data_IF_771680915776
#
_entry.id   IF_771680915776
#
_cell.length_a   1.000
_cell.length_b   1.000
_cell.length_c   1.000
_cell.angle_alpha   90.00
_cell.angle_beta   90.00
_cell.angle_gamma   90.00
#
_symmetry.space_group_name_H-M   'P 1'
#
loop_
_entity.id
_entity.type
_entity.pdbx_description
1 polymer ?
#
# COMPACT_ATOMS: atom_id res chain seq x y z
N UNK A 1 12.18 26.99 -0.25
CA UNK A 1 11.96 27.13 -1.33
C UNK A 1 10.47 27.49 -1.90
N UNK A 2 9.91 28.74 -2.53
CA UNK A 2 8.70 29.15 -2.92
C UNK A 2 8.09 28.84 -3.60
N UNK A 3 8.64 27.89 -4.63
CA UNK A 3 8.11 27.17 -5.71
C UNK A 3 8.41 25.44 -6.12
N UNK A 4 7.34 24.99 -5.70
CA UNK A 4 7.50 23.18 -6.21
C UNK A 4 6.44 22.91 -6.84
N UNK A 5 6.88 21.91 -7.52
CA UNK A 5 5.96 20.89 -8.49
C UNK A 5 5.86 19.54 -8.04
N UNK A 6 4.91 19.37 -7.67
CA UNK A 6 4.90 17.61 -7.55
C UNK A 6 4.41 16.77 -8.09
N UNK A 7 4.34 15.89 -8.59
CA UNK A 7 4.22 14.57 -9.73
C UNK A 7 2.83 13.34 -9.08
N UNK A 8 2.19 13.45 -9.47
CA UNK A 8 1.49 11.87 -9.18
C UNK A 8 1.98 11.26 -10.77
N UNK A 9 2.29 9.48 -10.73
CA UNK A 9 2.37 9.14 -11.16
C UNK A 9 1.28 7.80 -11.24
N UNK A 10 0.80 7.66 -12.20
CA UNK A 10 0.41 5.95 -12.34
C UNK A 10 0.44 4.86 -13.46
N UNK A 11 1.18 3.55 -13.26
CA UNK A 11 1.42 3.32 -14.24
C UNK A 11 0.08 2.38 -14.87
N UNK A 12 0.30 2.09 -15.94
CA UNK A 12 -0.87 0.61 -16.25
C UNK A 12 -0.84 -0.32 -15.58
N UNK A 13 0.48 -1.04 -15.20
CA UNK A 13 0.29 -2.66 -15.12
C UNK A 13 1.38 -2.06 -13.59
N UNK A 14 2.15 -1.04 -13.32
CA UNK A 14 2.73 -1.15 -12.21
C UNK A 14 2.11 -0.02 -10.75
N UNK A 15 1.25 0.04 -11.33
CA UNK A 15 -0.09 0.85 -10.55
C UNK A 15 0.98 2.14 -9.80
N UNK A 16 0.47 2.42 -8.65
CA UNK A 16 0.93 3.91 -8.00
C UNK A 16 2.50 3.94 -8.04
N UNK A 17 2.87 4.00 -9.27
CA UNK A 17 4.46 4.62 -9.03
C UNK A 17 5.18 5.65 -8.04
N UNK A 18 4.28 6.72 -7.72
CA UNK A 18 4.83 7.65 -6.92
C UNK A 18 4.33 7.33 -6.03
N UNK A 19 3.50 6.41 -5.30
CA UNK A 19 3.37 5.82 -3.79
C UNK A 19 4.64 5.87 -3.23
N UNK A 20 5.05 6.40 -2.04
CA UNK A 20 6.07 6.40 -1.23
C UNK A 20 7.23 7.02 -1.33
N UNK A 21 7.00 7.93 -3.10
CA UNK A 21 8.49 8.86 -3.38
C UNK A 21 8.84 9.68 -2.24
N UNK A 22 8.42 10.18 -1.94
CA UNK A 22 8.38 11.75 -1.07
C UNK A 22 8.78 11.19 0.05
N UNK A 23 8.85 10.13 0.64
CA UNK A 23 9.17 9.45 2.05
C UNK A 23 11.00 9.72 2.51
N UNK A 24 11.33 9.88 3.58
CA UNK A 24 12.35 9.76 4.46
C UNK A 24 13.45 8.48 3.56
N UNK A 25 13.02 7.34 3.58
CA UNK A 25 13.11 5.88 2.62
C UNK A 25 14.06 6.17 1.26
N UNK A 26 13.46 7.55 0.76
CA UNK A 26 13.33 7.69 -0.52
C UNK A 26 14.42 8.74 -1.04
N UNK A 27 13.91 9.69 -0.39
CA UNK A 27 14.47 11.35 -0.37
C UNK A 27 15.09 11.58 0.14
N UNK A 28 15.38 10.99 1.56
CA UNK A 28 16.46 10.97 2.88
C UNK A 28 15.42 12.44 3.34
N UNK A 29 16.40 13.17 4.15
CA UNK A 29 16.04 15.15 4.73
C UNK A 29 15.02 15.81 4.06
N UNK A 30 15.19 15.59 2.35
CA UNK A 30 14.16 16.22 1.72
C UNK A 30 13.10 16.03 1.36
N UNK A 31 12.36 14.44 2.39
CA UNK A 31 11.02 14.29 2.58
C UNK A 31 10.05 15.43 3.24
N UNK A 32 8.75 15.59 2.64
CA UNK A 32 7.81 16.76 3.27
C UNK A 32 6.63 15.91 3.59
N UNK A 33 6.18 16.56 4.85
CA UNK A 33 5.13 15.84 5.48
C UNK A 33 3.75 16.06 4.36
N UNK A 34 2.96 15.22 4.13
CA UNK A 34 1.62 15.10 3.31
C UNK A 34 1.89 14.89 1.92
N UNK A 35 3.09 14.92 1.57
CA UNK A 35 3.66 14.66 -0.14
C UNK A 35 4.50 13.20 -0.13
N UNK A 36 3.97 12.63 1.25
CA UNK A 36 4.85 11.23 0.99
C UNK A 36 4.23 10.40 -0.57
N UNK A 37 2.99 10.55 -1.20
CA UNK A 37 3.27 9.79 -2.51
C UNK A 37 3.13 10.57 -3.63
N UNK A 38 3.82 11.50 -3.53
CA UNK A 38 4.17 12.44 -4.49
C UNK A 38 5.71 12.62 -4.83
N UNK A 39 6.10 12.78 -5.95
CA UNK A 39 7.40 12.88 -6.25
C UNK A 39 7.73 14.55 -6.58
N UNK A 40 8.81 14.88 -6.07
CA UNK A 40 9.29 16.30 -6.49
C UNK A 40 9.92 16.49 -7.45
N UNK A 41 9.52 17.31 -8.04
CA UNK A 41 10.04 17.95 -9.23
C UNK A 41 10.87 19.35 -9.33
N UNK A 42 12.36 19.35 -9.67
CA UNK A 42 13.23 19.97 -10.05
C UNK A 42 12.96 21.33 -10.55
N UNK A 43 12.75 20.68 -11.93
CA UNK A 43 12.51 21.35 -13.30
C UNK A 43 11.49 20.87 -14.52
N UNK A 44 10.78 21.87 -15.00
CA UNK A 44 9.26 21.13 -15.75
C UNK A 44 9.77 21.71 -17.34
N UNK A 45 9.80 21.43 -18.51
CA UNK A 45 9.89 21.98 -19.55
C UNK A 45 8.53 21.49 -20.60
N UNK A 46 8.14 22.39 -20.96
CA UNK A 46 7.09 21.70 -22.17
C UNK A 46 6.75 22.77 -22.71
N UNK A 47 6.96 22.27 -24.04
CA UNK A 47 7.04 22.90 -25.19
C UNK A 47 5.80 22.77 -26.51
N UNK A 48 4.94 23.84 -26.77
CA UNK A 48 4.37 23.99 -28.18
C UNK A 48 4.69 24.97 -28.84
N UNK A 49 4.66 24.42 -30.18
CA UNK A 49 5.06 25.15 -31.77
C UNK A 49 3.11 25.10 -32.44
N UNK A 50 3.31 26.45 -33.46
CA UNK A 50 2.12 26.54 -33.95
C UNK A 50 2.61 26.28 -35.31
N UNK A 51 1.75 25.15 -36.02
CA UNK A 51 2.14 24.86 -37.28
C UNK A 51 1.45 25.97 -38.62
N UNK A 52 0.60 27.02 -37.52
CA UNK A 52 -0.19 28.27 -38.45
C UNK A 52 -1.44 26.76 -38.47
N UNK A 53 -1.68 26.02 -38.64
CA UNK A 53 -2.98 25.03 -38.79
C UNK A 53 -3.67 24.75 -37.52
N UNK A 54 -2.26 24.76 -36.12
CA UNK A 54 -2.98 23.96 -35.14
C UNK A 54 -1.57 23.64 -34.35
N UNK A 55 -1.96 23.71 -33.02
CA UNK A 55 -0.91 23.03 -32.38
C UNK A 55 0.15 21.89 -32.26
N UNK A 56 1.23 22.04 -32.29
CA UNK A 56 2.60 20.98 -32.18
C UNK A 56 2.91 20.56 -31.15
N UNK A 57 2.57 19.72 -30.17
CA UNK A 57 2.94 19.68 -29.12
C UNK A 57 4.69 18.83 -29.47
N UNK A 58 5.28 19.40 -28.25
CA UNK A 58 6.50 18.37 -27.99
C UNK A 58 6.42 17.97 -26.77
N UNK A 59 6.91 16.49 -26.84
CA UNK A 59 7.32 16.09 -25.26
C UNK A 59 7.56 17.05 -24.11
N UNK A 60 7.20 16.20 -23.13
CA UNK A 60 7.18 16.83 -21.87
C UNK A 60 8.52 16.44 -20.91
N UNK A 61 9.08 17.37 -20.61
CA UNK A 61 10.65 16.85 -20.05
C UNK A 61 10.53 17.29 -18.63
N UNK A 62 10.76 16.43 -17.54
CA UNK A 62 10.92 16.90 -16.01
C UNK A 62 12.01 16.49 -15.54
N UNK A 63 12.92 16.95 -14.56
CA UNK A 63 14.13 16.89 -13.94
C UNK A 63 13.32 16.39 -12.08
N UNK A 64 14.02 15.25 -11.87
CA UNK A 64 13.77 14.95 -10.59
C UNK A 64 15.41 14.03 -10.01
N UNK A 65 14.81 14.09 -8.65
CA UNK A 65 16.29 13.31 -7.87
C UNK A 65 16.17 11.90 -8.27
N UNK A 66 17.03 10.93 -8.16
CA UNK A 66 16.84 9.23 -8.07
C UNK A 66 16.41 9.20 -6.67
N UNK A 67 15.51 8.57 -6.85
CA UNK A 67 14.68 7.90 -5.52
C UNK A 67 14.19 6.90 -5.56
N UNK A 68 12.90 6.43 -4.94
CA UNK A 68 12.67 5.34 -5.29
C UNK A 68 11.43 4.76 -6.47
N UNK A 69 11.19 6.02 -7.33
CA UNK A 69 10.41 5.94 -8.42
C UNK A 69 11.32 5.71 -9.72
N UNK A 70 12.83 5.76 -9.11
CA UNK A 70 14.04 5.31 -10.12
C UNK A 70 13.70 4.11 -10.98
N UNK A 71 13.64 2.92 -10.54
CA UNK A 71 13.60 1.43 -10.78
C UNK A 71 12.39 1.58 -11.43
N UNK A 72 11.32 1.98 -11.04
CA UNK A 72 9.76 1.81 -11.50
C UNK A 72 9.69 2.41 -13.21
N UNK A 73 10.10 3.68 -12.99
CA UNK A 73 10.44 4.72 -14.61
C UNK A 73 11.76 3.60 -15.25
N UNK A 74 12.49 3.24 -14.80
CA UNK A 74 13.54 1.78 -15.78
C UNK A 74 12.47 1.21 -16.64
N UNK A 75 11.49 0.48 -15.67
CA UNK A 75 10.17 -1.17 -15.77
C UNK A 75 9.81 -0.30 -17.00
N UNK A 76 9.14 0.65 -16.51
CA UNK A 76 7.58 1.79 -17.45
C UNK A 76 8.29 1.58 -18.68
N UNK A 77 9.83 2.22 -19.11
CA UNK A 77 10.50 2.37 -20.02
C UNK A 77 11.01 1.42 -21.13
N UNK A 78 11.06 0.22 -19.99
CA UNK A 78 11.64 -1.23 -20.33
C UNK A 78 10.14 -1.65 -21.48
N UNK A 79 9.15 -1.72 -20.91
CA UNK A 79 7.77 -2.59 -20.82
C UNK A 79 7.15 -1.79 -21.92
N UNK A 80 7.40 -0.56 -22.61
CA UNK A 80 6.58 0.85 -22.87
C UNK A 80 5.34 0.65 -22.51
N UNK A 81 4.95 0.90 -21.10
CA UNK A 81 3.90 1.02 -19.78
C UNK A 81 3.31 2.45 -20.16
N UNK A 82 1.77 2.39 -20.93
CA UNK A 82 1.51 3.68 -20.70
C UNK A 82 0.99 3.76 -19.02
N UNK A 83 1.38 5.55 -19.18
CA UNK A 83 1.21 6.56 -18.01
C UNK A 83 0.79 6.99 -17.64
N UNK A 84 0.06 7.76 -16.43
CA UNK A 84 -1.10 8.70 -16.19
C UNK A 84 -0.30 9.53 -15.34
N UNK A 85 -0.36 11.01 -15.50
CA UNK A 85 0.82 11.58 -14.96
C UNK A 85 -0.31 13.03 -14.37
N UNK A 86 0.50 13.51 -13.20
CA UNK A 86 -0.70 14.65 -12.56
C UNK A 86 0.63 15.45 -12.07
N UNK A 87 0.92 16.76 -12.66
CA UNK A 87 2.04 17.79 -11.63
C UNK A 87 0.53 19.06 -11.38
N UNK A 88 1.35 19.10 -9.96
CA UNK A 88 0.34 20.11 -9.42
C UNK A 88 1.51 21.28 -8.82
N UNK A 89 1.42 22.30 -9.18
CA UNK A 89 2.39 23.34 -9.04
C UNK A 89 1.72 24.61 -7.87
N UNK A 90 2.52 24.63 -6.84
CA UNK A 90 2.69 25.06 -5.88
C UNK A 90 3.45 26.55 -5.53
N UNK A 91 2.53 27.76 -5.34
CA UNK A 91 2.96 28.79 -4.74
C UNK A 91 2.79 29.37 -3.43
N UNK A 92 3.12 30.33 -2.65
CA UNK A 92 3.23 31.20 -1.48
C UNK A 92 2.10 32.22 -2.21
N UNK A 93 0.54 32.21 -1.32
CA UNK A 93 -0.44 33.12 -1.51
C UNK A 93 -0.18 34.17 -0.59
N UNK A 94 -0.69 35.37 -0.79
CA UNK A 94 -0.84 36.95 0.05
C UNK A 94 -0.83 36.32 1.52
N UNK A 95 -1.18 35.50 2.29
CA UNK A 95 -1.57 35.36 3.27
C UNK A 95 -0.48 34.25 3.75
N UNK A 96 1.40 33.91 3.06
CA UNK A 96 1.97 33.11 3.69
C UNK A 96 1.76 31.35 3.54
N UNK A 97 0.88 31.14 3.17
CA UNK A 97 0.06 30.12 2.84
C UNK A 97 0.49 29.28 1.48
N UNK A 98 0.77 27.84 1.50
CA UNK A 98 0.80 27.48 0.25
C UNK A 98 -0.57 26.96 -0.79
N UNK A 99 -0.90 26.96 -1.72
CA UNK A 99 -1.73 27.06 -2.85
C UNK A 99 -1.28 26.34 -3.80
N UNK A 100 -2.41 25.47 -4.08
CA UNK A 100 -2.05 24.90 -5.79
C UNK A 100 -2.66 26.14 -6.17
N UNK A 101 -1.86 26.25 -7.53
CA UNK A 101 -2.88 27.41 -8.55
C UNK A 101 -2.32 26.86 -10.03
N UNK A 102 -1.87 25.71 -9.86
CA UNK A 102 -1.93 25.13 -11.36
C UNK A 102 -1.92 23.78 -11.61
N UNK A 103 -2.17 23.26 -12.75
CA UNK A 103 -2.21 21.55 -12.94
C UNK A 103 -2.10 21.36 -14.44
N UNK A 104 -0.97 20.18 -14.44
CA UNK A 104 -1.52 19.15 -15.94
C UNK A 104 -1.87 18.02 -15.53
N UNK A 105 -1.79 17.71 -16.18
CA UNK A 105 -2.59 16.00 -16.82
C UNK A 105 -2.23 15.58 -17.70
N UNK A 106 -1.38 14.51 -17.87
CA UNK A 106 -1.32 13.86 -19.04
C UNK A 106 -1.42 12.51 -18.98
N UNK A 107 -2.43 12.01 -20.21
CA UNK A 107 -2.89 10.44 -20.71
C UNK A 107 -2.45 10.33 -21.38
N UNK A 108 -2.03 8.59 -21.51
CA UNK A 108 -1.09 8.21 -22.68
C UNK A 108 0.11 8.36 -22.46
N UNK A 109 0.67 8.76 -21.68
CA UNK A 109 2.07 8.91 -21.43
C UNK A 109 2.61 7.50 -21.84
N UNK A 110 3.92 7.87 -22.73
CA UNK A 110 5.17 7.17 -22.82
C UNK A 110 6.27 7.87 -22.55
N UNK A 111 7.34 6.99 -21.43
CA UNK A 111 8.72 7.31 -21.91
C UNK A 111 9.60 7.08 -23.01
N UNK A 112 10.08 8.12 -23.60
CA UNK A 112 10.96 8.35 -24.74
C UNK A 112 12.43 8.55 -23.97
N UNK A 113 12.85 8.64 -23.01
CA UNK A 113 14.06 8.70 -22.45
C UNK A 113 14.42 9.20 -21.41
N UNK A 114 15.63 8.41 -20.55
CA UNK A 114 15.86 8.69 -18.99
C UNK A 114 17.01 8.89 -18.65
N UNK A 115 17.57 10.10 -19.02
CA UNK A 115 18.98 10.62 -18.90
C UNK A 115 19.60 10.60 -16.85
N UNK A 116 19.97 9.71 -16.83
CA UNK A 116 21.02 9.99 -15.46
C UNK A 116 22.26 10.81 -15.42
N UNK A 117 22.04 12.02 -14.22
CA UNK A 117 23.41 12.80 -13.51
C UNK A 117 23.97 12.16 -12.48
N UNK A 118 25.11 11.57 -12.39
CA UNK A 118 25.83 12.05 -10.98
C UNK A 118 27.15 12.57 -11.57
N UNK A 119 27.23 13.59 -10.53
CA UNK A 119 28.46 13.90 -10.36
C UNK A 119 29.09 14.74 -9.12
N UNK A 120 29.82 14.95 -8.97
CA UNK A 120 30.93 15.32 -7.89
C UNK A 120 29.81 16.39 -7.35
N UNK A 121 30.09 16.69 -6.01
CA UNK A 121 29.23 18.04 -5.51
C UNK A 121 28.09 18.03 -6.03
N UNK A 122 27.22 17.49 -6.50
CA UNK A 122 25.63 17.99 -7.56
C UNK A 122 24.89 16.66 -6.62
N UNK A 123 23.36 17.05 -6.30
CA UNK A 123 22.65 15.72 -6.09
C UNK A 123 22.61 14.75 -7.17
N UNK A 124 22.20 13.65 -6.98
CA UNK A 124 22.15 12.50 -8.31
C UNK A 124 20.49 12.90 -8.92
N UNK A 125 20.63 13.29 -10.22
CA UNK A 125 19.03 13.24 -10.36
C UNK A 125 19.28 12.37 -12.30
N UNK A 126 18.03 12.91 -11.96
CA UNK A 126 17.18 12.01 -13.20
C UNK A 126 16.12 12.93 -14.55
N UNK A 127 16.40 13.06 -15.84
CA UNK A 127 15.83 13.90 -16.49
C UNK A 127 14.89 13.10 -16.99
N UNK A 128 13.05 13.45 -17.22
CA UNK A 128 12.19 12.27 -17.48
C UNK A 128 11.61 12.61 -19.02
N UNK A 129 12.08 12.39 -20.04
CA UNK A 129 11.76 12.69 -21.02
C UNK A 129 9.90 11.44 -21.53
N UNK A 130 9.24 12.59 -21.64
CA UNK A 130 7.52 12.05 -22.13
C UNK A 130 6.60 12.29 -23.26
N UNK A 131 6.60 11.59 -24.81
CA UNK A 131 5.68 11.92 -25.21
C UNK A 131 4.38 11.23 -24.90
N UNK A 132 3.06 11.93 -24.89
CA UNK A 132 1.47 11.86 -24.22
C UNK A 132 0.79 11.92 -25.81
N UNK A 133 -0.51 11.34 -25.49
CA UNK A 133 -1.47 11.38 -26.37
C UNK A 133 -2.43 12.99 -26.02
N UNK A 134 -2.42 12.63 -24.84
CA UNK A 134 -3.65 14.02 -24.29
C UNK A 134 -3.11 14.67 -23.37
N UNK A 135 -2.81 15.91 -23.02
CA UNK A 135 -2.38 16.90 -22.05
C UNK A 135 -3.78 17.99 -22.08
N UNK A 136 -3.86 18.02 -20.26
CA UNK A 136 -4.96 19.15 -19.76
C UNK A 136 -3.77 19.96 -18.80
N UNK A 137 -4.53 21.32 -19.12
CA UNK A 137 -3.26 22.61 -18.37
C UNK A 137 -4.51 23.29 -17.83
N UNK A 138 -4.41 23.48 -16.35
CA UNK A 138 -5.57 24.36 -15.58
C UNK A 138 -4.88 25.21 -14.68
N UNK A 139 -5.52 26.55 -14.81
CA UNK A 139 -4.95 27.43 -13.59
C UNK A 139 -6.30 27.76 -13.25
N UNK A 140 -6.06 26.69 -11.85
CA UNK A 140 -7.23 26.58 -10.73
C UNK A 140 -7.56 27.61 -9.92
N UNK A 141 -6.88 28.73 -9.59
CA UNK A 141 -7.52 30.00 -8.96
C UNK A 141 -8.19 31.16 -10.17
N UNK A 142 -7.30 31.08 -11.26
CA UNK A 142 -8.31 31.55 -12.29
C UNK A 142 -9.13 30.85 -12.70
N UNK A 143 -9.67 29.61 -12.87
CA UNK A 143 -10.45 28.89 -14.06
C UNK A 143 -10.19 28.42 -15.11
N UNK A 144 -9.00 28.97 -15.78
CA UNK A 144 -8.89 28.56 -17.17
C UNK A 144 -8.27 27.42 -17.65
N UNK A 145 -8.80 26.87 -18.85
CA UNK A 145 -8.38 25.63 -19.10
C UNK A 145 -8.12 25.42 -20.45
N UNK A 146 -6.79 24.70 -20.79
CA UNK A 146 -6.39 23.87 -22.37
C UNK A 146 -6.72 22.32 -22.05
N UNK A 147 -7.17 22.07 -22.88
CA UNK A 147 -6.94 20.28 -23.38
C UNK A 147 -6.73 20.42 -24.73
N UNK A 148 -5.70 19.12 -24.91
CA UNK A 148 -5.45 18.69 -26.50
C UNK A 148 -5.37 17.11 -26.69
N UNK A 149 -5.99 16.49 -27.53
CA UNK A 149 -5.70 15.09 -27.85
C UNK A 149 -5.28 15.01 -29.22
N UNK A 150 -3.79 14.94 -28.95
CA UNK A 150 -2.82 14.78 -30.59
C UNK A 150 -3.53 13.24 -31.49
N UNK A 151 -4.17 12.37 -30.69
CA UNK A 151 -5.12 10.95 -31.55
C UNK A 151 -6.37 11.07 -31.24
N UNK A 152 -7.20 11.53 -32.14
CA UNK A 152 -8.83 11.72 -31.06
C UNK A 152 -9.29 9.97 -31.72
N UNK A 153 -8.55 9.24 -32.44
CA UNK A 153 -8.99 7.62 -32.96
C UNK A 153 -8.77 7.01 -31.67
N UNK A 154 -7.45 7.87 -30.82
CA UNK A 154 -7.11 6.53 -29.45
C UNK A 154 -7.76 6.93 -28.26
N UNK A 155 -8.76 7.71 -27.86
CA UNK A 155 -9.32 8.55 -26.88
C UNK A 155 -9.95 6.86 -26.17
N UNK A 156 -10.38 6.23 -26.72
CA UNK A 156 -11.04 4.86 -25.96
C UNK A 156 -10.08 4.09 -25.63
N UNK A 157 -8.41 4.05 -25.82
CA UNK A 157 -7.03 3.56 -25.55
C UNK A 157 -6.79 3.88 -24.46
N UNK A 158 -7.12 5.36 -24.09
CA UNK A 158 -6.16 6.28 -23.31
C UNK A 158 -6.33 5.31 -21.67
N UNK A 159 -5.38 5.01 -21.35
CA UNK A 159 -4.78 4.29 -19.90
C UNK A 159 -6.07 5.81 -18.55
N UNK A 160 -6.47 5.13 -18.08
CA UNK A 160 -7.17 6.95 -17.19
C UNK A 160 -7.18 5.86 -15.85
N UNK A 161 -6.57 5.59 -14.84
CA UNK A 161 -6.52 5.27 -13.91
C UNK A 161 -7.79 5.35 -12.86
N UNK A 162 -8.35 4.38 -12.80
CA UNK A 162 -10.01 4.64 -11.91
C UNK A 162 -9.80 5.37 -10.74
N UNK A 163 -10.43 6.97 -10.79
CA UNK A 163 -10.62 7.63 -9.57
C UNK A 163 -10.56 6.63 -8.42
N UNK A 164 -9.38 7.18 -7.65
CA UNK A 164 -9.42 6.65 -6.04
C UNK A 164 -11.29 6.87 -5.79
N UNK A 165 -11.77 5.81 -5.87
CA UNK A 165 -12.93 6.19 -5.12
C UNK A 165 -12.90 7.05 -4.20
N UNK A 166 -13.07 7.86 -3.57
CA UNK A 166 -12.71 8.66 -2.38
C UNK A 166 -13.33 7.39 -1.57
N UNK A 167 -11.55 7.04 -0.42
CA UNK A 167 -11.93 6.37 0.58
C UNK A 167 -12.73 6.95 1.90
N UNK A 168 -13.97 7.38 1.31
CA UNK A 168 -15.06 7.11 2.44
C UNK A 168 -14.01 6.35 3.65
N UNK A 169 -13.98 7.21 4.41
CA UNK A 169 -12.36 6.27 4.77
C UNK A 169 -13.13 5.38 5.46
N UNK A 170 -12.32 4.24 5.99
CA UNK A 170 -12.88 2.96 6.56
C UNK A 170 -13.39 3.36 7.83
N UNK A 171 -13.14 4.88 8.09
CA UNK A 171 -13.71 5.20 9.50
C UNK A 171 -15.53 5.31 9.75
N UNK A 172 -16.23 5.45 8.84
CA UNK A 172 -18.09 4.77 8.63
C UNK A 172 -18.04 3.68 9.16
N UNK A 173 -17.26 2.58 9.14
CA UNK A 173 -16.75 1.57 10.47
C UNK A 173 -16.66 1.71 11.53
N UNK A 174 -16.09 2.80 11.69
CA UNK A 174 -15.42 2.92 13.42
C UNK A 174 -15.82 4.19 14.29
N UNK A 175 -17.38 5.12 13.05
CA UNK A 175 -18.22 5.79 13.96
C UNK A 175 -18.79 5.53 14.98
N UNK A 176 -18.83 4.33 15.75
CA UNK A 176 -19.53 3.56 16.70
C UNK A 176 -19.37 4.04 18.42
N UNK A 177 -20.11 3.93 19.41
CA UNK A 177 -20.02 4.20 20.54
C UNK A 177 -18.82 4.00 21.40
N UNK A 178 -18.61 2.36 20.29
CA UNK A 178 -17.71 1.68 21.70
C UNK A 178 -16.02 2.55 21.02
N UNK A 179 -15.96 2.55 19.80
CA UNK A 179 -15.05 3.28 19.42
C UNK A 179 -14.50 4.90 20.23
N UNK A 180 -15.84 5.47 20.34
CA UNK A 180 -16.34 6.90 20.87
C UNK A 180 -15.21 6.80 22.22
N UNK A 181 -15.67 5.52 23.06
CA UNK A 181 -15.46 5.29 24.07
C UNK A 181 -13.78 5.24 24.71
N UNK A 182 -13.32 3.99 23.34
CA UNK A 182 -12.04 4.10 23.57
C UNK A 182 -11.22 5.27 23.79
N UNK A 183 -11.45 6.13 22.58
CA UNK A 183 -10.92 7.58 22.46
C UNK A 183 -10.91 8.47 23.55
N UNK A 184 -11.80 8.15 23.76
CA UNK A 184 -12.05 9.28 25.68
C UNK A 184 -10.97 8.55 26.40
N UNK A 185 -10.85 6.99 26.39
CA UNK A 185 -9.71 6.40 27.20
C UNK A 185 -8.30 6.55 26.97
N UNK A 186 -8.03 6.78 25.77
CA UNK A 186 -6.84 6.94 24.85
C UNK A 186 -6.67 8.36 25.43
N UNK A 187 -7.47 9.37 25.24
CA UNK A 187 -7.58 10.99 25.74
C UNK A 187 -6.62 10.91 26.96
N UNK A 188 -7.41 10.27 27.73
CA UNK A 188 -7.13 10.38 29.49
C UNK A 188 -5.84 9.75 29.64
N UNK A 189 -5.39 8.69 29.37
CA UNK A 189 -4.30 7.57 29.15
C UNK A 189 -2.80 8.61 28.66
N UNK A 190 -3.42 9.22 27.46
CA UNK A 190 -1.88 10.15 26.66
C UNK A 190 -1.78 11.66 27.10
N UNK A 191 -2.49 11.81 28.24
CA UNK A 191 -2.88 13.11 28.77
C UNK A 191 -3.43 14.17 27.73
N UNK A 192 -3.98 13.55 26.57
CA UNK A 192 -4.52 14.69 25.13
C UNK A 192 -5.67 14.25 24.98
N UNK A 193 -7.11 14.90 25.88
CA UNK A 193 -8.01 14.65 25.79
C UNK A 193 -8.87 15.67 24.63
N UNK A 194 -8.24 16.83 23.93
CA UNK A 194 -8.84 17.49 23.15
C UNK A 194 -8.57 16.54 21.97
N UNK A 195 -7.42 16.55 21.83
CA UNK A 195 -7.42 15.98 20.23
C UNK A 195 -7.52 14.75 19.69
N UNK A 196 -8.13 13.40 20.96
CA UNK A 196 -8.94 12.78 20.76
C UNK A 196 -10.14 13.15 20.59
N UNK A 197 -10.59 14.20 21.43
CA UNK A 197 -12.08 14.42 21.24
C UNK A 197 -12.26 14.78 19.42
N UNK A 198 -11.38 16.03 19.03
CA UNK A 198 -11.80 16.17 18.05
C UNK A 198 -11.58 15.06 17.09
N UNK A 199 -10.44 13.82 17.02
CA UNK A 199 -10.34 12.60 16.51
C UNK A 199 -11.93 12.15 17.03
N UNK A 200 -12.70 12.09 17.75
CA UNK A 200 -14.01 11.33 17.90
C UNK A 200 -15.16 12.29 16.97
N UNK A 201 -15.29 13.58 16.91
CA UNK A 201 -15.70 14.09 16.24
C UNK A 201 -15.60 14.17 15.15
N UNK A 202 -14.64 14.02 14.16
CA UNK A 202 -14.19 13.93 13.11
C UNK A 202 -14.72 12.34 12.60
N UNK A 203 -14.70 11.63 13.51
CA UNK A 203 -15.26 10.03 13.20
C UNK A 203 -16.75 10.45 12.41
N UNK A 204 -17.52 11.53 13.20
CA UNK A 204 -18.78 11.35 13.45
C UNK A 204 -19.90 10.17 13.87
N UNK A 205 -20.82 10.28 13.15
CA UNK A 205 -21.74 8.71 13.44
C UNK A 205 -22.12 8.63 15.21
N UNK A 206 -22.13 7.93 15.66
CA UNK A 206 -22.02 7.50 17.20
C UNK A 206 -20.70 7.73 17.99
N UNK A 207 -19.80 8.40 17.46
CA UNK A 207 -18.59 8.00 18.48
C UNK A 207 -18.34 9.36 19.29
N UNK A 208 -18.81 10.70 18.83
CA UNK A 208 -19.38 11.63 19.59
C UNK A 208 -20.06 11.52 20.68
N UNK A 209 -20.67 10.33 21.04
CA UNK A 209 -21.71 10.27 21.63
C UNK A 209 -21.01 8.89 22.88
N UNK A 210 -20.09 8.03 22.58
CA UNK A 210 -19.51 7.04 22.93
C UNK A 210 -18.53 8.10 23.83
N UNK A 211 -17.75 9.10 23.27
CA UNK A 211 -16.99 9.52 23.72
C UNK A 211 -17.22 10.72 25.12
N UNK A 212 -18.30 11.01 24.82
CA UNK A 212 -19.24 11.82 26.02
C UNK A 212 -19.89 11.02 27.19
N UNK A 213 -19.84 9.71 27.04
CA UNK A 213 -20.70 8.66 27.41
C UNK A 213 -19.49 8.62 28.89
N UNK A 214 -17.75 8.68 28.53
CA UNK A 214 -16.79 8.62 29.16
C UNK A 214 -16.17 10.10 29.88
N UNK A 215 -16.54 11.34 29.16
CA UNK A 215 -16.10 12.09 29.23
C UNK A 215 -16.91 13.20 29.04
N UNK A 216 -17.87 13.55 30.33
CA UNK A 216 -18.68 14.67 30.36
C UNK A 216 -18.11 15.95 31.41
N UNK A 217 -18.79 16.69 31.83
CA UNK A 217 -18.65 18.01 32.25
C UNK A 217 -18.51 17.39 33.80
N UNK A 218 -19.23 16.09 34.28
CA UNK A 218 -19.47 15.44 35.78
C UNK A 218 -18.60 14.45 35.92
N UNK A 219 -17.98 14.37 34.62
CA UNK A 219 -16.62 12.94 35.35
C UNK A 219 -15.48 13.80 34.94
N UNK A 220 -15.09 14.84 34.31
CA UNK A 220 -13.68 15.49 34.23
C UNK A 220 -13.60 16.76 35.84
N UNK A 221 -14.66 16.73 36.43
CA UNK A 221 -14.65 17.16 37.53
C UNK A 221 -14.24 16.52 38.88
N UNK A 222 -14.00 15.42 38.45
CA UNK A 222 -14.60 13.48 39.45
C UNK A 222 -12.77 12.94 39.69
N UNK A 223 -12.03 12.86 38.44
CA UNK A 223 -11.03 12.32 38.53
C UNK A 223 -10.87 11.37 38.25
N UNK A 224 -12.07 10.56 37.54
CA UNK A 224 -12.25 9.18 36.94
C UNK A 224 -11.47 8.92 36.24
N UNK A 225 -10.23 7.98 36.27
CA UNK A 225 -9.33 7.45 35.60
C UNK A 225 -10.56 6.02 35.05
N UNK A 226 -11.51 6.31 34.29
CA UNK A 226 -11.99 4.71 33.23
C UNK A 226 -11.22 4.25 32.83
N UNK A 227 -10.14 3.56 33.04
CA UNK A 227 -8.90 2.04 32.42
C UNK A 227 -10.28 1.17 33.21
N UNK A 228 -10.42 0.23 32.07
CA UNK A 228 -10.93 -0.92 32.71
C UNK A 228 -12.75 -1.88 32.55
N UNK A 229 -13.66 -0.57 33.02
CA UNK A 229 -15.04 -1.45 33.55
C UNK A 229 -16.13 -0.92 32.67
N UNK A 230 -16.29 -1.28 31.19
CA UNK A 230 -17.67 -1.88 30.92
C UNK A 230 -17.65 -2.56 29.57
N UNK A 231 -17.28 -4.06 30.03
CA UNK A 231 -17.40 -5.26 29.35
C UNK A 231 -17.28 -6.60 30.50
N UNK A 232 -18.13 -6.38 31.75
CA UNK A 232 -18.62 -7.39 32.92
C UNK A 232 -20.45 -7.22 32.66
N UNK A 233 -20.68 -8.28 31.70
CA UNK A 233 -22.29 -8.26 32.07
C UNK A 233 -22.85 -8.59 31.12
N UNK A 234 -23.31 -10.30 30.07
CA UNK A 234 -23.93 -10.90 29.70
C UNK A 234 -23.74 -11.68 28.66
N UNK A 235 -23.70 -13.40 28.94
CA UNK A 235 -23.28 -14.18 28.97
C UNK A 235 -23.64 -14.50 27.38
N UNK A 236 -24.89 -14.40 27.28
CA UNK A 236 -25.61 -14.13 25.48
C UNK A 236 -25.23 -13.60 24.65
N UNK A 237 -24.01 -12.98 23.82
CA UNK A 237 -23.40 -12.19 23.43
C UNK A 237 -22.21 -13.22 22.93
N UNK A 238 -22.18 -13.88 23.19
CA UNK A 238 -20.60 -14.42 22.97
C UNK A 238 -20.69 -15.13 21.71
N UNK A 239 -22.67 -16.06 21.09
CA UNK A 239 -22.21 -16.37 19.37
C UNK A 239 -22.39 -15.41 18.98
N UNK A 240 -22.61 -14.13 18.83
CA UNK A 240 -22.17 -12.88 18.45
C UNK A 240 -21.02 -12.26 17.92
N UNK A 241 -19.95 -12.57 19.16
CA UNK A 241 -18.57 -12.14 19.11
C UNK A 241 -17.95 -13.42 18.32
N UNK A 242 -18.26 -14.55 18.04
CA UNK A 242 -18.06 -15.71 17.48
C UNK A 242 -17.97 -15.27 16.08
N UNK A 243 -19.49 -14.60 15.85
CA UNK A 243 -19.80 -14.23 14.32
C UNK A 243 -19.08 -13.13 13.97
N UNK A 244 -18.98 -12.27 14.88
CA UNK A 244 -18.11 -11.09 14.34
C UNK A 244 -16.96 -11.34 14.25
N UNK A 245 -15.68 -12.17 14.76
CA UNK A 245 -14.29 -12.47 14.52
C UNK A 245 -14.63 -13.09 13.75
N UNK A 246 -15.26 -13.93 13.01
CA UNK A 246 -15.22 -14.22 11.63
C UNK A 246 -15.15 -13.41 10.55
N UNK A 247 -16.61 -12.25 11.13
CA UNK A 247 -16.56 -11.21 9.91
C UNK A 247 -15.03 -10.21 9.71
N UNK A 248 -14.37 -9.97 10.95
CA UNK A 248 -13.40 -9.25 11.43
C UNK A 248 -12.63 -9.91 10.38
N UNK A 249 -12.16 -11.63 10.87
CA UNK A 249 -11.09 -12.42 10.25
C UNK A 249 -11.46 -12.66 8.72
N UNK A 250 -12.66 -11.93 7.74
CA UNK A 250 -12.59 -12.07 6.48
C UNK A 250 -12.72 -10.57 5.96
N UNK A 251 -12.52 -9.78 7.26
CA UNK A 251 -12.69 -8.17 6.49
C UNK A 251 -10.98 -7.81 6.21
N UNK A 252 -9.54 -8.49 7.62
CA UNK A 252 -8.64 -8.20 7.90
C UNK A 252 -7.86 -9.15 6.24
N UNK A 253 -8.65 -10.38 5.92
CA UNK A 253 -8.24 -11.20 4.71
C UNK A 253 -7.89 -10.01 3.33
N UNK A 254 -8.09 -8.99 3.21
CA UNK A 254 -7.70 -8.01 2.19
C UNK A 254 -6.51 -6.94 2.02
N UNK A 255 -5.55 -7.16 3.12
CA UNK A 255 -4.17 -6.48 3.72
C UNK A 255 -3.65 -7.54 3.27
N UNK A 256 -2.89 -7.89 2.70
CA UNK A 256 -1.87 -9.07 2.51
C UNK A 256 -0.68 -8.13 1.94
N UNK A 257 -0.60 -6.47 2.00
CA UNK A 257 0.61 -5.86 2.25
C UNK A 257 1.77 -6.20 1.19
N UNK A 258 2.64 -6.21 1.45
CA UNK A 258 3.89 -6.70 0.67
C UNK A 258 4.01 -7.79 -0.27
N UNK A 259 3.13 -8.74 0.03
CA UNK A 259 3.52 -9.74 -0.91
C UNK A 259 2.62 -9.96 -2.05
N UNK A 260 1.49 -9.03 -2.30
CA UNK A 260 1.03 -9.15 -3.83
C UNK A 260 2.19 -9.22 -5.22
N UNK A 261 3.43 -9.08 -4.89
CA UNK A 261 4.10 -9.25 -6.37
C UNK A 261 5.26 -10.36 -6.19
N UNK A 262 4.86 -11.17 -5.07
CA UNK A 262 5.61 -12.36 -4.81
C UNK A 262 5.20 -12.92 -5.94
N UNK A 263 4.56 -13.28 -6.92
CA UNK A 263 4.14 -14.26 -7.69
C UNK A 263 3.31 -13.19 -9.07
N UNK A 264 3.85 -12.28 -9.67
CA UNK A 264 3.45 -11.58 -10.95
C UNK A 264 2.87 -12.40 -11.86
N UNK A 265 3.36 -14.08 -12.03
CA UNK A 265 2.58 -14.82 -13.07
C UNK A 265 1.73 -15.63 -12.58
N UNK A 266 1.21 -15.20 -11.63
CA UNK A 266 -0.16 -16.08 -11.20
C UNK A 266 -1.27 -15.45 -12.35
N UNK A 267 -2.33 -16.11 -12.52
CA UNK A 267 -2.73 -17.79 -12.74
C UNK A 267 -2.08 -18.31 -14.15
N UNK A 268 -1.25 -18.05 -14.71
CA UNK A 268 -0.84 -18.76 -15.73
C UNK A 268 0.31 -19.85 -15.79
N UNK A 269 0.40 -20.62 -16.64
CA UNK A 269 0.92 -21.76 -16.36
C UNK A 269 2.40 -22.06 -15.85
N UNK A 270 3.21 -22.57 -15.03
CA UNK A 270 4.45 -22.71 -14.33
C UNK A 270 4.17 -21.85 -12.91
N UNK A 271 3.30 -20.36 -13.10
CA UNK A 271 3.13 -20.03 -11.76
C UNK A 271 2.71 -20.50 -10.71
N UNK A 272 1.38 -21.36 -11.22
CA UNK A 272 0.33 -22.26 -10.50
C UNK A 272 0.82 -23.35 -9.62
N UNK A 273 1.91 -24.02 -9.80
CA UNK A 273 2.22 -24.88 -8.93
C UNK A 273 3.63 -24.61 -7.60
N UNK A 274 4.46 -23.68 -8.26
CA UNK A 274 5.40 -23.10 -7.48
C UNK A 274 5.17 -22.47 -5.81
N UNK A 275 4.46 -23.45 -5.54
CA UNK A 275 4.04 -22.43 -3.90
C UNK A 275 5.34 -22.52 -3.63
N UNK A 276 6.66 -23.59 -3.46
CA UNK A 276 7.72 -23.32 -2.56
C UNK A 276 8.55 -22.58 -3.01
N UNK A 277 8.59 -22.03 -4.47
CA UNK A 277 9.19 -20.82 -4.59
C UNK A 277 8.76 -19.42 -4.06
N UNK A 278 7.29 -19.28 -4.31
CA UNK A 278 6.34 -18.56 -3.86
C UNK A 278 7.06 -18.01 -1.77
N UNK A 279 6.98 -19.50 -0.83
CA UNK A 279 6.95 -19.40 0.00
C UNK A 279 8.42 -18.87 0.50
N UNK A 280 9.84 -18.98 -0.05
CA UNK A 280 10.69 -18.45 0.12
C UNK A 280 10.44 -17.16 -0.68
N UNK A 281 9.99 -16.81 -1.62
CA UNK A 281 10.12 -15.04 -1.70
C UNK A 281 9.51 -14.30 -1.15
N UNK A 282 8.28 -15.09 -0.54
CA UNK A 282 7.21 -13.93 0.90
C UNK A 282 8.63 -14.31 1.58
N UNK A 283 9.31 -15.12 2.22
CA UNK A 283 9.65 -15.25 3.67
C UNK A 283 11.15 -14.06 3.10
N UNK A 284 11.69 -13.86 2.13
CA UNK A 284 12.85 -12.72 2.05
C UNK A 284 12.61 -11.41 1.55
N UNK A 285 11.02 -11.43 1.00
CA UNK A 285 10.42 -9.86 1.22
C UNK A 285 9.81 -9.99 2.35
N UNK A 286 9.51 -10.67 3.64
CA UNK A 286 8.93 -10.33 4.85
C UNK A 286 10.47 -10.18 6.40
N UNK A 287 11.47 -10.40 5.40
CA UNK A 287 12.74 -9.94 5.98
C UNK A 287 13.36 -8.77 5.76
N UNK A 288 12.95 -8.32 4.33
CA UNK A 288 12.61 -6.66 4.17
C UNK A 288 13.66 -6.45 2.64
N UNK A 289 13.76 -8.15 1.72
CA UNK A 289 14.61 -8.40 0.75
C UNK A 289 13.10 -8.41 -0.26
N UNK A 290 12.88 -7.50 -1.49
CA UNK A 290 11.65 -7.68 -1.58
C UNK A 290 11.95 -8.89 -2.87
N UNK A 291 11.43 -9.97 -3.32
CA UNK A 291 11.52 -10.93 -3.57
C UNK A 291 10.53 -11.53 -4.71
N UNK A 292 10.16 -11.94 -6.07
CA UNK A 292 9.45 -12.71 -6.68
C UNK A 292 10.02 -14.17 -6.98
N UNK A 293 8.95 -14.92 -7.09
CA UNK A 293 9.03 -16.65 -7.31
C UNK A 293 9.30 -16.46 -8.87
N UNK A 294 10.15 -17.59 -9.28
CA UNK A 294 10.63 -18.07 -10.67
C UNK A 294 9.21 -19.13 -11.06
N UNK A 295 8.86 -19.09 -12.06
CA UNK A 295 7.52 -20.56 -12.60
C UNK A 295 8.46 -21.56 -11.93
N UNK A 296 7.21 -22.46 -12.05
CA UNK A 296 8.46 -24.46 -12.34
C UNK A 296 7.73 -24.54 -13.65
N UNK A 297 8.56 -26.22 -14.47
CA UNK A 297 8.43 -26.39 -15.40
C UNK A 297 7.55 -28.08 -14.76
N UNK A 298 7.01 -28.06 -14.32
CA UNK A 298 6.57 -29.16 -13.24
C UNK A 298 5.19 -29.27 -12.84
N UNK A 299 4.08 -29.77 -13.14
CA UNK A 299 2.75 -30.15 -12.65
C UNK A 299 2.84 -31.08 -11.18
N UNK A 300 4.00 -31.37 -10.91
CA UNK A 300 4.01 -32.34 -9.65
C UNK A 300 4.42 -32.08 -8.41
N UNK A 301 4.75 -30.38 -8.66
CA UNK A 301 4.95 -29.47 -7.33
C UNK A 301 6.55 -29.41 -7.04
N UNK A 302 7.60 -28.98 -6.20
CA UNK A 302 8.13 -29.35 -5.48
C UNK A 302 8.34 -30.05 -3.84
N UNK A 303 9.31 -30.96 -3.96
CA UNK A 303 9.26 -31.31 -2.77
C UNK A 303 9.56 -30.81 -0.86
N UNK A 304 9.31 -30.52 -0.81
CA UNK A 304 9.30 -29.92 0.78
C UNK A 304 10.85 -30.18 1.63
N UNK A 305 11.69 -31.15 1.25
CA UNK A 305 12.65 -31.15 1.49
C UNK A 305 14.02 -30.24 0.65
N UNK A 306 13.34 -29.12 -0.02
CA UNK A 306 14.22 -27.94 -0.74
C UNK A 306 13.80 -27.06 0.59
N UNK A 307 12.74 -27.07 1.06
CA UNK A 307 12.60 -25.96 1.89
C UNK A 307 13.35 -26.11 3.48
N UNK A 308 12.85 -27.64 3.58
CA UNK A 308 14.15 -27.97 5.21
C UNK A 308 15.43 -27.84 4.67
N UNK A 309 16.26 -27.68 3.26
CA UNK A 309 17.58 -27.83 3.16
C UNK A 309 18.09 -26.14 3.27
N UNK A 310 16.76 -25.37 2.34
CA UNK A 310 16.68 -24.23 2.46
C UNK A 310 17.12 -23.53 3.56
N UNK A 311 16.85 -23.87 4.72
CA UNK A 311 16.69 -23.06 5.87
C UNK A 311 17.15 -23.87 6.87
N UNK A 312 17.99 -25.07 6.62
CA UNK A 312 18.66 -26.13 7.16
C UNK A 312 17.41 -25.98 8.93
N UNK A 313 16.60 -26.52 8.82
CA UNK A 313 15.21 -26.71 9.38
C UNK A 313 14.52 -28.40 9.17
N UNK A 314 13.61 -28.45 9.62
CA UNK A 314 12.66 -29.61 9.89
C UNK A 314 11.30 -29.56 10.34
N UNK A 315 10.62 -30.01 8.70
CA UNK A 315 8.82 -29.28 9.34
C UNK A 315 8.75 -30.59 10.39
N UNK A 316 7.51 -29.58 11.97
CA UNK A 316 7.60 -30.32 12.56
C UNK A 316 5.79 -30.71 12.28
N UNK A 317 5.30 -31.53 13.17
CA UNK A 317 3.49 -32.01 12.33
C UNK A 317 2.98 -30.83 13.92
N UNK A 318 2.08 -30.35 13.49
CA UNK A 318 0.98 -29.44 14.45
C UNK A 318 -0.24 -30.10 14.21
N UNK A 319 -0.39 -29.79 15.65
CA UNK A 319 -1.98 -30.98 15.99
C UNK A 319 -3.33 -29.81 15.51
N UNK A 320 -2.92 -28.57 15.18
CA UNK A 320 -4.16 -27.33 15.15
C UNK A 320 -3.40 -26.03 14.71
N UNK A 321 -4.04 -25.49 14.07
CA UNK A 321 -3.95 -23.81 13.59
C UNK A 321 -3.97 -23.02 14.62
N UNK A 322 -4.18 -23.39 16.11
CA UNK A 322 -4.00 -22.40 17.34
C UNK A 322 -2.61 -22.68 17.79
N UNK A 323 -2.05 -24.15 17.51
CA UNK A 323 -0.95 -24.51 17.84
C UNK A 323 0.50 -23.51 17.38
N UNK A 324 0.16 -23.72 16.30
CA UNK A 324 0.95 -22.41 15.34
C UNK A 324 1.11 -21.23 15.76
N UNK A 325 -0.51 -20.71 16.15
CA UNK A 325 -0.90 -19.61 16.33
C UNK A 325 0.36 -19.41 17.90
N UNK A 326 0.32 -20.19 18.61
CA UNK A 326 1.05 -20.35 20.41
C UNK A 326 2.04 -20.43 20.43
N UNK A 327 3.01 -21.07 18.88
CA UNK A 327 4.23 -21.07 18.72
C UNK A 327 4.79 -19.70 18.11
N UNK A 328 4.32 -19.08 17.38
CA UNK A 328 4.20 -17.51 16.53
C UNK A 328 4.32 -17.03 17.58
N UNK A 329 3.19 -17.23 18.46
CA UNK A 329 3.13 -15.66 19.43
C UNK A 329 4.19 -15.93 20.54
N UNK A 330 4.67 -17.48 20.59
CA UNK A 330 5.82 -17.03 21.83
C UNK A 330 6.94 -16.59 21.14
N UNK A 331 7.43 -16.95 19.96
CA UNK A 331 8.43 -16.55 19.00
C UNK A 331 8.72 -14.83 19.15
N UNK A 332 7.73 -13.65 19.31
CA UNK A 332 8.04 -12.70 19.45
C UNK A 332 7.80 -12.04 18.16
N UNK A 333 7.63 -10.54 17.94
CA UNK A 333 7.18 -9.71 17.09
C UNK A 333 8.47 -10.29 16.15
N UNK A 334 8.25 -10.18 14.64
CA UNK A 334 9.18 -10.32 13.36
C UNK A 334 9.25 -11.69 13.36
N UNK A 335 8.62 -13.00 14.06
CA UNK A 335 9.16 -14.04 14.30
C UNK A 335 8.38 -14.83 12.53
N UNK A 336 8.72 -15.94 12.08
CA UNK A 336 8.60 -15.94 10.52
C UNK A 336 8.71 -17.55 10.40
N UNK A 337 7.63 -18.32 9.51
CA UNK A 337 7.79 -19.61 9.41
C UNK A 337 7.06 -19.87 7.95
N UNK A 338 7.05 -21.21 7.62
CA UNK A 338 6.51 -21.85 6.43
C UNK A 338 5.63 -22.52 7.04
N UNK A 339 4.48 -22.98 6.42
CA UNK A 339 3.60 -24.09 6.95
C UNK A 339 3.01 -24.78 5.80
N UNK A 340 3.15 -26.13 6.22
CA UNK A 340 2.89 -26.45 5.25
C UNK A 340 1.26 -27.20 5.74
N UNK A 341 0.22 -27.68 5.01
CA UNK A 341 -1.22 -28.06 4.50
C UNK A 341 -1.25 -29.24 3.61
N UNK A 342 -2.15 -29.95 4.29
CA UNK A 342 -2.51 -31.26 3.47
C UNK A 342 -3.67 -31.30 3.45
N UNK A 343 -3.95 -31.55 2.00
CA UNK A 343 -5.87 -31.38 1.93
C UNK A 343 -5.79 -33.16 2.09
N UNK A 344 -5.43 -33.91 1.87
CA UNK A 344 -5.81 -35.45 2.29
C UNK A 344 -4.08 -36.38 1.93
N UNK A 345 -4.63 -37.41 2.53
CA UNK A 345 -3.60 -38.58 2.20
C UNK A 345 -3.06 -38.75 0.74
N UNK A 346 -2.48 -38.53 0.37
CA UNK A 346 -1.54 -38.71 -1.14
C UNK A 346 -1.81 -37.65 -2.22
N UNK A 347 -2.56 -36.71 -1.40
CA UNK A 347 -3.01 -35.59 -2.00
C UNK A 347 -1.48 -34.34 -2.62
N UNK A 348 -0.85 -33.98 -3.19
CA UNK A 348 -0.31 -32.64 -3.21
C UNK A 348 -0.35 -31.53 -2.22
N UNK A 349 -0.05 -31.18 -1.53
CA UNK A 349 -0.20 -30.33 -0.13
C UNK A 349 -0.44 -28.97 -0.83
N UNK A 350 -0.25 -28.08 -0.07
CA UNK A 350 -0.21 -26.54 -0.12
C UNK A 350 0.93 -25.89 0.74
N UNK A 351 2.02 -24.98 0.46
CA UNK A 351 2.53 -24.36 1.85
C UNK A 351 2.34 -23.02 1.72
N UNK A 352 2.35 -22.43 2.46
CA UNK A 352 2.52 -20.52 2.93
C UNK A 352 2.96 -20.10 3.87
N UNK A 353 3.00 -18.89 4.02
CA UNK A 353 4.16 -17.84 4.73
C UNK A 353 3.03 -17.70 6.22
N UNK A 354 4.08 -17.60 7.71
CA UNK A 354 3.43 -17.31 9.03
C UNK A 354 4.44 -16.32 9.11
N UNK A 355 3.50 -15.02 10.02
CA UNK A 355 4.54 -14.23 10.72
C UNK A 355 3.83 -13.99 11.26
N UNK A 356 4.51 -13.08 12.94
CA UNK A 356 4.16 -12.77 14.00
C UNK A 356 4.63 -10.90 13.29
N UNK A 357 3.69 -10.21 12.89
CA UNK A 357 3.73 -8.76 12.96
C UNK A 357 3.30 -8.09 13.97
N UNK A 358 4.11 -7.55 15.10
CA UNK A 358 3.38 -6.61 15.74
C UNK A 358 2.50 -7.75 17.01
N UNK A 359 2.57 -8.63 17.20
CA UNK A 359 2.18 -9.22 18.30
C UNK A 359 0.72 -9.77 17.29
N UNK A 360 0.49 -9.95 15.94
CA UNK A 360 -0.44 -9.94 15.33
C UNK A 360 0.00 -11.62 14.39
N UNK A 361 -0.44 -12.67 14.63
CA UNK A 361 -0.12 -13.65 13.81
C UNK A 361 -1.12 -13.97 12.02
N UNK A 362 -0.16 -13.93 11.36
CA UNK A 362 -0.64 -13.79 9.69
C UNK A 362 -0.39 -14.93 8.84
N UNK A 363 -1.22 -15.47 8.76
CA UNK A 363 -1.00 -16.21 7.28
C UNK A 363 -1.34 -15.99 6.04
N UNK A 364 0.04 -16.27 5.03
CA UNK A 364 0.27 -15.32 3.79
C UNK A 364 0.24 -16.46 2.82
N UNK A 365 0.00 -16.59 1.96
CA UNK A 365 -0.01 -16.77 0.68
C UNK A 365 0.28 -16.46 -0.60
N UNK A 366 2.12 -16.33 -0.83
CA UNK A 366 2.49 -15.63 -1.69
C UNK A 366 2.44 -16.44 -3.27
N UNK A 367 1.76 -17.22 -2.79
CA UNK A 367 1.24 -17.95 -4.37
C UNK A 367 -0.35 -17.20 -5.33
N UNK A 368 -0.84 -17.23 -4.44
CA UNK A 368 -2.06 -15.98 -5.02
C UNK A 368 -1.99 -14.67 -4.16
N UNK A 369 -1.15 -14.40 -3.67
CA UNK A 369 -1.53 -12.76 -3.31
C UNK A 369 -1.94 -12.36 -1.80
N UNK A 370 -2.77 -13.80 -1.47
CA UNK A 370 -3.49 -13.37 -0.25
C UNK A 370 -3.47 -13.79 1.09
N UNK A 371 -4.33 -13.63 1.81
CA UNK A 371 -4.36 -14.38 3.26
C UNK A 371 -4.59 -16.02 2.99
N UNK A 372 -3.87 -16.77 3.52
CA UNK A 372 -3.81 -18.47 3.49
C UNK A 372 -5.60 -18.82 4.03
N UNK A 373 -6.12 -19.11 2.93
CA UNK A 373 -7.39 -20.18 3.52
C UNK A 373 -6.70 -21.36 4.12
N UNK A 374 -7.02 -21.39 5.33
CA UNK A 374 -6.78 -22.29 6.17
C UNK A 374 -7.63 -23.43 5.78
N UNK A 375 -9.45 -23.40 6.13
CA UNK A 375 -10.37 -24.30 6.21
C UNK A 375 -10.44 -25.30 5.53
N UNK A 376 -9.11 -25.40 3.84
CA UNK A 376 -9.51 -26.39 3.14
C UNK A 376 -8.18 -27.40 3.62
N UNK A 377 -7.29 -27.63 4.67
CA UNK A 377 -6.63 -28.44 5.20
C UNK A 377 -7.20 -29.15 5.91
N UNK A 378 -6.50 -30.39 5.90
CA UNK A 378 -6.50 -31.60 6.62
C UNK A 378 -5.86 -31.73 7.85
N UNK A 379 -3.91 -31.78 8.10
CA UNK A 379 -3.27 -31.32 8.69
C UNK A 379 -2.10 -30.26 8.38
N UNK A 380 -1.47 -30.21 9.14
CA UNK A 380 -0.52 -29.00 9.37
C UNK A 380 0.81 -29.23 9.85
N UNK A 381 1.95 -28.79 9.02
CA UNK A 381 3.74 -28.94 9.60
C UNK A 381 4.01 -27.53 9.95
N UNK A 382 4.65 -26.93 10.68
CA UNK A 382 5.64 -26.09 10.60
C UNK A 382 7.55 -25.70 10.40
N UNK A 383 7.62 -25.30 9.69
CA UNK A 383 8.68 -24.76 9.59
C UNK A 383 9.17 -23.18 9.87
N UNK A 384 10.35 -23.10 11.10
CA UNK A 384 10.87 -21.98 11.19
C UNK A 384 11.85 -20.97 10.23
N UNK A 385 11.80 -20.26 9.75
CA UNK A 385 12.26 -19.54 8.84
C UNK A 385 13.75 -18.22 9.80
N UNK A 386 13.46 -17.94 10.73
CA UNK A 386 13.96 -17.33 11.54
C UNK A 386 13.90 -17.49 12.93
#
# INVERSE_FOLDING_TARGET
MSDIVYLTVIGEQQGAISAGCGTESSVGNRWQIAHEDEIFVFSLSNSMTSTGKGSQLHGLRFCKLIDKSTPLFTNAINNNEQLYMEFYFYRINRFGKWEKYYYIQLRGAFLSGIPCLFSENRLPTETINVSYEYILCKHLIANTEFSYLALPENYNRLFIPQPKKSTDSGLKTLNSKAVGRLLAAGGIYNGNIEGFRDTAEKLGGDAPAGYKQVLNEKTIGLGIAAASIIFSRNASKIQDINKFRDKISKLNGKSAGTIRNVNPGYPKIGYTHNCVNCSIATDATLAGHPASALPINSTKGVPLSVLEKFYNGKFKPMSSVDEIIHVMDNANSGARGIVYGSYSPGQPGHVFNVVNQNNTIRFLDGQTGNAADLNQFKSFQLLRTN
#
